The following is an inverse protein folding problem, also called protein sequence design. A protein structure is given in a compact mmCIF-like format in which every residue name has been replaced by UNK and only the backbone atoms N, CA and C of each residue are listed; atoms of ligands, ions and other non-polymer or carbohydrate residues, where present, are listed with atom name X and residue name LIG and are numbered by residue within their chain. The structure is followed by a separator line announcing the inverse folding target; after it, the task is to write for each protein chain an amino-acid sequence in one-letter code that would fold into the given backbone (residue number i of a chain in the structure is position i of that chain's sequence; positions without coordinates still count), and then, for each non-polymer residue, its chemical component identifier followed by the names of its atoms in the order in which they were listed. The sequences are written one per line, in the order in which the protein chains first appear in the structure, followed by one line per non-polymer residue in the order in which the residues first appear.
data_IF_410239055188
#
_entry.id   IF_410239055188
#
_cell.length_a   1.000
_cell.length_b   1.000
_cell.length_c   1.000
_cell.angle_alpha   90.00
_cell.angle_beta   90.00
_cell.angle_gamma   90.00
#
_symmetry.space_group_name_H-M   'P 1'
#
loop_
_entity.id
_entity.type
_entity.pdbx_description
1 polymer ?
#
# COMPACT_ATOMS: atom_id res chain seq x y z
N UNK A 1 -11.77 -11.04 11.93
CA UNK A 1 -10.95 -10.10 12.41
C UNK A 1 -9.67 -9.01 11.21
N UNK A 2 -9.38 -10.32 10.34
CA UNK A 2 -8.82 -9.27 8.92
C UNK A 2 -10.00 -8.76 8.23
N UNK A 3 -11.13 -8.90 7.49
CA UNK A 3 -11.79 -8.36 7.06
C UNK A 3 -12.21 -7.21 7.66
N UNK A 4 -12.72 -7.36 9.28
CA UNK A 4 -12.67 -5.80 10.11
C UNK A 4 -11.67 -4.86 9.95
N UNK A 5 -10.37 -4.95 10.32
CA UNK A 5 -8.98 -4.36 10.52
C UNK A 5 -8.90 -3.93 8.56
N UNK A 6 -9.23 -4.56 7.75
CA UNK A 6 -9.03 -3.94 6.17
C UNK A 6 -10.07 -3.02 5.79
N UNK A 7 -11.34 -3.73 5.71
CA UNK A 7 -12.50 -3.01 5.11
C UNK A 7 -13.59 -2.48 6.01
N UNK A 8 -13.68 -2.31 7.11
CA UNK A 8 -14.43 -2.30 8.26
C UNK A 8 -14.32 -1.00 9.61
N UNK A 9 -12.61 -0.61 9.22
CA UNK A 9 -12.57 -0.37 10.77
C UNK A 9 -11.70 0.97 10.25
N UNK A 10 -11.18 2.17 10.89
CA UNK A 10 -10.47 3.21 10.85
C UNK A 10 -9.05 2.92 10.28
N UNK A 11 -8.32 1.33 10.32
CA UNK A 11 -7.44 1.03 9.85
C UNK A 11 -7.39 0.37 8.27
N UNK A 12 -8.50 0.59 7.56
CA UNK A 12 -8.88 0.80 6.23
C UNK A 12 -7.67 1.42 5.69
N UNK A 13 -6.69 0.97 4.88
CA UNK A 13 -5.70 1.93 4.01
C UNK A 13 -4.06 1.80 4.48
N UNK A 14 -4.25 1.09 5.54
CA UNK A 14 -2.76 0.48 5.80
C UNK A 14 -2.62 -0.07 5.25
N UNK A 15 -0.89 -0.56 5.08
CA UNK A 15 -0.05 -1.77 4.11
C UNK A 15 -1.02 -3.02 5.15
N UNK A 16 -0.80 -4.04 3.90
CA UNK A 16 -0.75 -5.56 4.61
C UNK A 16 -0.01 -6.13 5.45
N UNK A 17 1.34 -5.46 5.86
CA UNK A 17 2.46 -6.02 6.92
C UNK A 17 1.63 -5.41 8.07
N UNK A 18 1.29 -4.08 8.33
CA UNK A 18 0.88 -3.37 9.17
C UNK A 18 -0.76 -4.41 9.63
N UNK A 19 -1.81 -4.44 8.80
CA UNK A 19 -2.87 -5.42 9.17
C UNK A 19 -2.22 -6.66 9.68
N UNK A 20 -1.67 -7.35 9.13
CA UNK A 20 -0.73 -8.43 10.21
C UNK A 20 -0.62 -8.47 11.36
N UNK A 21 -0.05 -7.36 11.88
CA UNK A 21 0.37 -7.12 13.07
C UNK A 21 -0.84 -6.94 14.04
N UNK A 22 -1.85 -6.07 13.63
CA UNK A 22 -2.87 -5.75 14.11
C UNK A 22 -3.94 -7.02 13.97
N UNK A 23 -3.84 -8.30 13.52
CA UNK A 23 -4.50 -9.30 13.29
C UNK A 23 -3.76 -10.59 14.47
N UNK A 24 -2.67 -10.40 14.48
CA UNK A 24 -1.98 -11.04 15.51
C UNK A 24 -2.25 -10.54 17.00
N UNK A 25 -1.99 -9.28 17.27
CA UNK A 25 -2.74 -8.29 18.23
C UNK A 25 -4.05 -8.98 18.98
N UNK A 26 -4.93 -9.19 18.04
CA UNK A 26 -6.63 -9.12 18.67
C UNK A 26 -6.67 -11.01 18.37
N UNK A 27 -5.54 -11.63 18.13
CA UNK A 27 -5.81 -12.82 18.48
C UNK A 27 -5.41 -13.09 19.57
N UNK A 28 -4.01 -12.46 19.99
CA UNK A 28 -3.08 -12.46 21.34
C UNK A 28 -4.19 -12.39 22.50
N UNK A 29 -5.10 -10.78 22.46
CA UNK A 29 -5.95 -10.55 23.23
C UNK A 29 -7.28 -11.70 23.41
N UNK A 30 -7.49 -12.46 22.50
CA UNK A 30 -8.07 -13.71 22.63
C UNK A 30 -7.45 -15.27 23.06
N UNK A 31 -6.42 -14.91 23.64
CA UNK A 31 -5.66 -16.18 24.18
C UNK A 31 -5.06 -16.90 23.13
N UNK A 32 -4.76 -16.23 21.92
CA UNK A 32 -4.50 -17.58 20.78
C UNK A 32 -3.25 -16.96 20.25
N UNK A 33 -1.95 -17.62 20.88
CA UNK A 33 -0.71 -17.68 20.53
C UNK A 33 -0.24 -17.44 18.91
N UNK A 34 0.60 -16.67 18.58
CA UNK A 34 1.43 -16.53 17.11
C UNK A 34 2.69 -16.52 17.46
N UNK A 35 3.00 -18.00 17.33
CA UNK A 35 4.91 -18.05 17.10
C UNK A 35 5.08 -16.99 16.58
N UNK A 36 6.17 -16.22 16.86
CA UNK A 36 7.07 -15.28 16.30
C UNK A 36 6.06 -14.21 15.67
N UNK A 37 5.19 -13.74 16.30
CA UNK A 37 5.07 -12.66 16.31
C UNK A 37 5.79 -11.33 16.24
N UNK A 38 6.35 -11.10 17.14
CA UNK A 38 7.24 -10.71 17.69
C UNK A 38 8.30 -10.27 16.77
N UNK A 39 8.62 -11.10 15.85
CA UNK A 39 9.45 -11.09 15.07
C UNK A 39 9.15 -9.88 13.69
N UNK A 40 8.13 -10.32 13.15
CA UNK A 40 7.32 -9.34 12.57
C UNK A 40 6.81 -8.30 12.85
N UNK A 41 5.99 -8.31 14.06
CA UNK A 41 6.07 -6.88 14.85
C UNK A 41 7.41 -5.95 14.88
N UNK A 42 8.51 -6.14 15.17
CA UNK A 42 9.60 -5.40 15.71
C UNK A 42 10.08 -5.13 14.23
N UNK A 43 10.12 -6.03 13.12
CA UNK A 43 10.67 -6.00 11.68
C UNK A 43 9.03 -4.33 11.09
N UNK A 44 8.09 -4.68 11.45
CA UNK A 44 6.55 -3.64 11.01
C UNK A 44 7.40 -1.93 11.77
N UNK A 45 7.21 -2.36 12.94
CA UNK A 45 7.91 -0.73 13.77
C UNK A 45 8.77 -0.19 13.53
N UNK A 46 10.43 -1.24 12.97
CA UNK A 46 11.48 -0.34 12.63
C UNK A 46 11.75 -0.03 11.38
N UNK A 47 11.31 -0.68 10.69
CA UNK A 47 11.52 -0.79 9.07
C UNK A 47 11.14 0.72 8.47
N UNK A 48 11.85 1.24 8.11
CA UNK A 48 11.64 2.29 7.51
C UNK A 48 10.82 2.78 5.98
N UNK A 49 10.49 1.09 5.64
CA UNK A 49 10.08 1.35 4.27
C UNK A 49 8.89 -0.20 4.16
N UNK A 50 7.88 -1.05 4.46
CA UNK A 50 7.06 -1.87 4.28
C UNK A 50 7.08 -2.43 3.19
N UNK A 51 7.81 -3.12 2.76
CA UNK A 51 8.13 -3.34 0.69
C UNK A 51 8.55 -4.79 1.31
N UNK A 52 8.19 -5.33 -0.24
CA UNK A 52 9.00 -6.65 -0.25
C UNK A 52 10.91 -6.76 -0.34
N UNK A 53 10.94 -5.95 -1.11
CA UNK A 53 12.53 -5.96 -0.35
C UNK A 53 12.83 -5.43 0.67
N UNK A 54 12.45 -4.87 1.56
CA UNK A 54 12.60 -4.34 3.19
C UNK A 54 12.63 -5.95 3.83
N UNK A 55 11.54 -6.44 3.67
CA UNK A 55 11.38 -8.01 4.10
C UNK A 55 12.08 -8.60 3.68
N UNK A 56 12.65 -8.85 2.70
CA UNK A 56 13.64 -9.56 2.11
C UNK A 56 14.84 -9.53 2.76
N UNK A 57 15.54 -8.25 3.18
CA UNK A 57 16.44 -7.73 3.94
C UNK A 57 16.81 -7.97 5.04
N UNK A 58 15.49 -8.11 5.48
CA UNK A 58 15.43 -8.00 7.34
C UNK A 58 15.25 -9.66 7.62
N UNK A 59 14.50 -10.54 6.49
CA UNK A 59 14.98 -11.99 6.59
C UNK A 59 16.51 -12.29 6.82
N UNK A 60 17.08 -11.93 5.52
CA UNK A 60 17.90 -12.69 5.25
C UNK A 60 19.16 -12.13 6.37
N UNK A 61 18.93 -10.95 7.24
CA UNK A 61 19.15 -10.44 8.67
C UNK A 61 19.46 -11.09 9.74
N UNK A 62 18.36 -11.53 9.78
CA UNK A 62 17.83 -12.53 11.08
C UNK A 62 17.47 -14.20 11.39
N UNK A 63 17.38 -14.68 9.83
CA UNK A 63 17.42 -15.88 9.58
C UNK A 63 15.68 -16.50 10.49
N UNK A 64 14.99 -15.50 10.55
CA UNK A 64 13.76 -15.29 11.11
C UNK A 64 12.93 -16.54 10.43
N UNK A 65 11.90 -17.45 10.89
CA UNK A 65 10.91 -18.57 10.47
C UNK A 65 9.86 -17.45 9.97
N UNK A 66 9.44 -16.52 11.37
CA UNK A 66 8.55 -16.16 11.00
C UNK A 66 8.25 -15.02 9.70
N UNK A 67 8.79 -14.26 9.57
CA UNK A 67 9.99 -13.26 8.61
C UNK A 67 9.66 -14.37 7.09
N UNK A 68 9.99 -15.46 7.22
CA UNK A 68 10.33 -16.22 5.89
C UNK A 68 8.73 -16.34 5.35
N UNK A 69 7.79 -17.17 6.16
CA UNK A 69 6.47 -17.32 6.62
C UNK A 69 5.47 -16.10 5.40
N UNK A 70 5.86 -14.93 6.44
CA UNK A 70 5.39 -13.69 6.28
C UNK A 70 5.93 -13.25 4.22
N UNK A 71 7.19 -13.50 4.23
CA UNK A 71 7.58 -13.18 2.62
C UNK A 71 6.92 -14.54 1.81
N UNK A 72 6.31 -15.65 2.19
CA UNK A 72 5.70 -16.54 1.30
C UNK A 72 4.35 -16.52 1.29
N UNK A 73 3.93 -15.66 2.27
CA UNK A 73 2.42 -15.48 2.02
C UNK A 73 2.04 -14.23 1.11
N UNK A 74 2.86 -13.32 1.57
CA UNK A 74 3.36 -11.67 0.98
C UNK A 74 3.67 -12.19 -1.00
N UNK A 75 4.55 -13.03 -1.32
CA UNK A 75 4.35 -13.40 -2.26
C UNK A 75 3.17 -14.44 -2.99
N UNK A 76 2.62 -15.46 -1.97
CA UNK A 76 1.43 -15.89 -2.32
C UNK A 76 0.13 -14.77 -2.67
N UNK A 77 -0.15 -14.12 -2.08
CA UNK A 77 -0.70 -12.80 -2.23
C UNK A 77 -0.38 -11.94 -3.63
N UNK A 78 0.81 -11.77 -3.87
CA UNK A 78 0.58 -10.50 -4.93
C UNK A 78 0.57 -11.43 -6.50
N UNK A 79 1.01 -13.38 -6.34
CA UNK A 79 0.54 -13.75 -7.43
C UNK A 79 -1.07 -13.92 -7.48
N UNK A 80 -1.90 -14.24 -6.61
CA UNK A 80 -3.33 -14.12 -6.53
C UNK A 80 -3.86 -12.76 -7.06
N UNK A 81 -2.92 -11.71 -6.82
CA UNK A 81 -3.79 -10.48 -6.93
C UNK A 81 -2.87 -10.41 -9.03
N UNK A 82 -2.48 -10.97 -8.94
CA UNK A 82 -2.02 -10.87 -10.79
C UNK A 82 -2.64 -11.27 -11.36
N UNK A 83 -2.79 -12.57 -10.94
CA UNK A 83 -4.03 -13.41 -11.65
C UNK A 83 -5.52 -13.33 -11.52
N UNK A 84 -5.98 -11.97 -10.75
CA UNK A 84 -7.25 -11.39 -11.07
C UNK A 84 -7.39 -10.80 -11.82
N UNK A 85 -8.22 -10.96 -13.10
CA UNK A 85 -8.86 -9.82 -13.95
C UNK A 85 -9.86 -8.84 -13.06
N UNK A 86 -8.97 -7.95 -13.88
CA UNK A 86 -9.87 -6.63 -12.72
C UNK A 86 -11.08 -6.77 -13.01
N UNK A 87 -11.90 -7.16 -12.01
CA UNK A 87 -13.57 -7.21 -12.19
C UNK A 87 -14.62 -6.05 -11.99
N UNK A 88 -13.93 -5.04 -11.67
CA UNK A 88 -14.49 -3.30 -11.05
C UNK A 88 -13.92 -2.49 -11.84
N UNK A 89 -15.24 -2.12 -12.53
CA UNK A 89 -15.12 -0.62 -13.32
C UNK A 89 -14.62 0.27 -12.54
N UNK A 90 -13.67 1.32 -13.19
CA UNK A 90 -13.92 2.88 -12.08
C UNK A 90 -15.78 3.27 -12.06
N UNK A 91 -15.45 4.34 -11.22
CA UNK A 91 -16.75 4.42 -10.89
C UNK A 91 -17.04 6.18 -12.48
N UNK A 92 -18.57 5.90 -12.04
CA UNK A 92 -18.76 7.02 -13.33
C UNK A 92 -18.02 8.37 -13.04
N UNK A 93 -17.65 8.92 -14.04
CA UNK A 93 -16.89 10.33 -14.25
C UNK A 93 -15.51 10.16 -13.98
N UNK A 94 -14.81 9.26 -13.43
CA UNK A 94 -13.08 9.44 -12.78
C UNK A 94 -12.43 9.65 -14.09
N UNK A 95 -12.51 9.02 -15.48
CA UNK A 95 -12.14 9.20 -16.85
C UNK A 95 -12.05 11.27 -17.13
N UNK A 96 -13.27 11.34 -16.94
CA UNK A 96 -13.65 13.15 -17.34
C UNK A 96 -12.77 13.97 -16.04
N UNK A 97 -13.23 13.62 -14.84
CA UNK A 97 -12.85 14.46 -13.49
C UNK A 97 -11.02 14.18 -13.83
N UNK A 98 -10.48 13.26 -13.69
CA UNK A 98 -8.98 12.86 -13.88
C UNK A 98 -8.93 14.01 -15.42
N UNK A 99 -8.99 13.65 -16.49
CA UNK A 99 -8.90 14.14 -17.73
C UNK A 99 -9.06 16.08 -17.70
N UNK A 100 -9.78 16.56 -16.86
CA UNK A 100 -10.30 18.23 -16.40
C UNK A 100 -9.06 18.21 -15.44
N UNK A 101 -8.60 17.73 -14.38
CA UNK A 101 -7.54 18.15 -13.06
C UNK A 101 -6.24 18.05 -14.07
N UNK A 102 -5.98 16.95 -15.07
CA UNK A 102 -4.64 17.06 -16.00
C UNK A 102 -4.03 18.14 -16.91
N UNK A 103 -5.55 18.38 -17.09
CA UNK A 103 -5.38 19.92 -17.48
C UNK A 103 -4.74 20.91 -16.93
N UNK A 104 -4.92 20.91 -15.98
CA UNK A 104 -4.30 22.26 -14.98
C UNK A 104 -3.50 22.55 -13.90
N UNK A 105 -3.06 20.74 -13.38
CA UNK A 105 -2.08 19.84 -12.41
C UNK A 105 -1.86 18.92 -12.77
N UNK A 106 -0.27 18.55 -12.09
CA UNK A 106 0.02 17.20 -12.28
C UNK A 106 -0.21 16.24 -11.65
N UNK A 107 -0.77 15.14 -11.53
CA UNK A 107 -1.65 14.40 -11.16
C UNK A 107 -0.81 12.99 -10.76
N UNK A 108 -0.33 12.71 -9.02
CA UNK A 108 -0.07 11.79 -8.87
C UNK A 108 -0.81 10.45 -8.44
N UNK A 109 -0.62 8.89 -8.37
CA UNK A 109 -1.24 8.07 -8.03
C UNK A 109 -0.26 7.76 -6.63
N UNK A 110 -0.90 7.89 -5.38
CA UNK A 110 -0.32 7.30 -4.22
C UNK A 110 -0.94 6.25 -3.69
N UNK A 111 -0.41 5.07 -4.08
CA UNK A 111 -1.15 3.64 -3.14
C UNK A 111 -0.35 2.81 -2.63
N UNK A 112 -0.89 2.17 -1.35
CA UNK A 112 0.04 1.20 -0.91
C UNK A 112 -0.21 -0.02 -1.13
N UNK A 113 -0.62 -0.27 -2.36
CA UNK A 113 -0.50 -1.20 -3.17
C UNK A 113 0.29 -1.54 -3.76
N UNK A 114 0.95 -2.63 -4.36
CA UNK A 114 2.17 -2.77 -5.60
C UNK A 114 1.84 -1.99 -6.84
N UNK A 115 3.15 -1.17 -7.26
CA UNK A 115 3.29 -0.20 -8.10
C UNK A 115 2.62 -1.03 -9.82
N UNK A 116 3.23 -2.06 -9.63
CA UNK A 116 2.99 -2.88 -10.95
C UNK A 116 1.39 -2.88 -11.28
N UNK A 117 1.07 -3.79 -10.24
CA UNK A 117 -0.29 -3.55 -10.29
C UNK A 117 -1.16 -2.71 -10.70
N UNK A 118 -1.31 -1.30 -9.56
CA UNK A 118 -1.95 -0.26 -10.11
C UNK A 118 -1.23 0.23 -11.50
N UNK A 119 -0.14 0.28 -11.88
CA UNK A 119 -0.07 0.38 -13.47
C UNK A 119 -0.61 -0.01 -14.13
N UNK A 120 -0.84 -1.46 -14.11
CA UNK A 120 -1.82 -2.69 -15.23
C UNK A 120 -2.87 -1.77 -15.08
N UNK A 121 -3.43 -2.16 -13.78
CA UNK A 121 -5.14 -1.49 -13.47
C UNK A 121 -5.12 -0.21 -14.25
N UNK A 122 -4.45 0.39 -14.21
CA UNK A 122 -4.64 1.71 -14.91
C UNK A 122 -4.51 2.11 -15.92
N UNK A 123 -3.87 1.26 -16.71
CA UNK A 123 -3.90 1.08 -17.99
C UNK A 123 -5.01 0.53 -18.67
N UNK A 124 -5.43 -1.00 -18.15
CA UNK A 124 -6.61 -1.82 -18.59
C UNK A 124 -7.52 -0.54 -19.09
N UNK A 125 -7.91 0.29 -17.53
CA UNK A 125 -9.15 1.58 -17.86
C UNK A 125 -8.81 2.53 -18.84
N UNK A 126 -7.11 2.46 -19.06
CA UNK A 126 -7.31 3.78 -20.05
C UNK A 126 -6.95 4.97 -19.30
N UNK A 127 -6.76 5.20 -18.07
CA UNK A 127 -6.77 6.13 -17.38
C UNK A 127 -5.50 6.38 -16.70
N UNK A 128 -4.66 5.25 -16.79
CA UNK A 128 -2.79 5.82 -16.76
C UNK A 128 -2.06 7.06 -17.60
N UNK A 129 -2.93 7.35 -18.92
CA UNK A 129 -2.24 8.98 -19.61
C UNK A 129 -3.28 10.00 -18.74
N UNK A 130 -3.80 9.99 -17.70
CA UNK A 130 -3.43 11.21 -17.06
C UNK A 130 -3.26 11.00 -15.74
N UNK A 131 -2.08 9.90 -15.31
CA UNK A 131 -1.26 10.22 -14.74
C UNK A 131 0.43 10.44 -14.87
N UNK A 132 1.17 11.45 -14.37
CA UNK A 132 2.37 12.04 -14.75
C UNK A 132 3.13 10.99 -13.86
N UNK A 133 2.64 10.40 -12.80
CA UNK A 133 3.79 9.46 -11.64
C UNK A 133 2.85 8.55 -11.15
N UNK A 134 2.98 7.03 -10.36
CA UNK A 134 2.41 6.67 -9.73
C UNK A 134 3.04 5.66 -8.86
N UNK A 135 3.15 6.24 -7.16
CA UNK A 135 3.84 5.75 -6.13
C UNK A 135 2.50 4.76 -5.87
N UNK A 136 3.57 3.53 -5.56
CA UNK A 136 3.22 2.57 -5.05
C UNK A 136 4.01 2.08 -3.39
N UNK A 137 3.95 0.79 -3.49
CA UNK A 137 4.32 0.29 -1.43
C UNK A 137 5.45 0.41 -1.48
N UNK A 138 5.93 0.35 -2.80
CA UNK A 138 7.84 0.49 -2.96
C UNK A 138 8.09 1.94 -2.17
N UNK A 139 8.18 2.78 -2.40
CA UNK A 139 7.97 4.34 -2.49
C UNK A 139 8.07 4.56 -1.02
N UNK A 140 7.55 3.46 -0.14
CA UNK A 140 7.06 3.39 1.68
C UNK A 140 5.92 3.66 1.83
N UNK A 141 5.65 5.09 2.61
CA UNK A 141 4.63 5.57 3.29
C UNK A 141 3.92 6.42 2.16
N UNK A 142 2.53 7.01 2.34
CA UNK A 142 2.12 7.83 1.34
C UNK A 142 2.73 9.69 1.60
N UNK A 143 3.04 10.02 3.30
CA UNK A 143 4.10 10.92 3.11
C UNK A 143 5.23 10.98 2.39
N UNK A 144 5.96 9.79 2.43
CA UNK A 144 7.27 10.01 1.60
C UNK A 144 6.71 9.90 0.47
N UNK A 145 5.70 9.43 -0.39
CA UNK A 145 5.76 10.39 -1.93
C UNK A 145 5.22 11.40 -2.11
N UNK A 146 4.72 12.57 -1.02
CA UNK A 146 4.69 13.15 -1.10
C UNK A 146 6.02 14.29 -0.87
N UNK A 147 6.49 13.74 0.01
CA UNK A 147 7.51 14.29 0.22
C UNK A 147 8.58 14.01 -0.98
N UNK A 148 8.56 13.58 -1.83
CA UNK A 148 9.34 12.95 -2.72
C UNK A 148 8.78 14.19 -4.18
N UNK A 149 7.59 14.23 -3.92
CA UNK A 149 7.38 15.33 -5.01
C UNK A 149 7.42 16.60 -4.74
N UNK A 150 7.98 16.76 -2.74
CA UNK A 150 7.86 18.24 -2.79
C UNK A 150 9.74 18.33 -3.20
N UNK A 151 10.32 17.62 -2.92
CA UNK A 151 11.73 17.38 -3.56
C UNK A 151 12.00 17.54 -4.64
N UNK A 152 10.93 17.84 -5.81
CA UNK A 152 11.03 17.75 -7.04
C UNK A 152 10.66 19.63 -7.71
N UNK A 153 10.48 20.03 -6.63
CA UNK A 153 9.77 21.36 -6.44
C UNK A 153 9.25 22.30 -6.52
N UNK A 154 7.82 20.95 -6.16
CA UNK A 154 6.48 21.33 -5.68
C UNK A 154 6.48 21.97 -4.43
N UNK A 155 5.73 23.56 -4.53
CA UNK A 155 5.77 24.02 -3.09
C UNK A 155 4.43 23.34 -2.47
N UNK A 156 4.48 23.20 -1.24
CA UNK A 156 3.52 22.50 -0.22
C UNK A 156 1.92 23.35 -0.58
N UNK A 157 1.90 24.05 -0.06
CA UNK A 157 0.73 25.56 -0.45
C UNK A 157 -0.30 24.66 -2.11
N UNK A 158 0.74 24.56 -2.66
CA UNK A 158 0.07 23.91 -4.27
C UNK A 158 0.13 22.20 -4.44
N UNK A 159 0.11 21.72 -3.46
CA UNK A 159 -0.26 19.83 -3.29
C UNK A 159 -1.40 19.49 -2.69
N UNK A 160 -2.36 18.79 -3.34
CA UNK A 160 -3.39 18.44 -2.50
C UNK A 160 -3.03 17.06 -2.56
N UNK A 161 -3.74 16.38 -1.18
CA UNK A 161 -4.07 14.94 -1.06
C UNK A 161 -5.16 14.77 -0.83
N UNK A 162 -5.91 13.87 -1.88
CA UNK A 162 -7.30 13.62 -1.95
C UNK A 162 -7.33 11.92 -2.08
N UNK A 163 -8.37 11.73 -1.27
CA UNK A 163 -8.59 10.11 -0.27
C UNK A 163 -9.40 10.02 0.51
N UNK A 164 -9.83 8.89 0.19
CA UNK A 164 -11.20 8.08 0.93
C UNK A 164 -10.79 7.50 2.56
N UNK A 165 -9.66 7.50 3.03
CA UNK A 165 -9.19 6.90 4.25
C UNK A 165 -8.34 7.76 5.04
N UNK A 166 -8.37 7.60 5.88
CA UNK A 166 -7.87 8.64 7.30
C UNK A 166 -6.11 8.21 7.21
N UNK A 167 -5.59 7.39 6.50
CA UNK A 167 -4.17 6.96 6.21
C UNK A 167 -3.61 8.16 5.11
N UNK A 168 -4.84 9.03 4.53
CA UNK A 168 -4.58 9.80 3.49
C UNK A 168 -4.94 11.28 3.86
N UNK A 169 -5.33 11.97 5.21
CA UNK A 169 -5.08 12.94 5.93
C UNK A 169 -3.59 12.92 6.79
#
# INVERSE_FOLDING_TARGET
AWEEINLRNITRGLSRFESVVLVFDRLKNRGIEVPGSEDIAAWVNTSAELSTASLQHELLRTGSLALRKLQEWNNACNRRIQALEPTFEPFPGVEESLRQLHAVADLAVVSAANESAIASEWKHYGLARHADVIFGQEVGSKANSIATMLACGYESRKVLMVGDSMGDA
#
